data_IF_098257713425
#
_entry.id   IF_098257713425
#
_cell.length_a   1.000
_cell.length_b   1.000
_cell.length_c   1.000
_cell.angle_alpha   90.00
_cell.angle_beta   90.00
_cell.angle_gamma   90.00
#
_symmetry.space_group_name_H-M   'P 1'
#
loop_
_entity.id
_entity.type
_entity.pdbx_description
1 polymer ?
#
# COMPACT_ATOMS: atom_id res chain seq x y z
N UNK A 1 -4.44 -35.01 -40.93
CA UNK A 1 -3.59 -34.44 -40.08
C UNK A 1 -4.41 -33.58 -39.16
N UNK A 2 -5.00 -33.58 -37.87
CA UNK A 2 -5.18 -32.42 -37.23
C UNK A 2 -4.00 -32.00 -36.31
N UNK A 3 -4.31 -30.85 -36.64
CA UNK A 3 -2.55 -30.10 -35.68
C UNK A 3 -3.39 -29.59 -34.34
N UNK A 4 -3.33 -30.64 -32.96
CA UNK A 4 -3.48 -29.55 -31.65
C UNK A 4 -2.54 -28.91 -31.44
N UNK A 5 -2.82 -27.40 -31.37
CA UNK A 5 -2.02 -26.47 -30.41
C UNK A 5 -2.47 -26.94 -28.86
N UNK A 6 -1.36 -26.98 -28.29
CA UNK A 6 -0.95 -26.95 -26.91
C UNK A 6 -0.93 -25.59 -26.72
N UNK A 7 -2.19 -25.09 -25.80
CA UNK A 7 -2.43 -23.72 -25.35
C UNK A 7 -1.33 -24.28 -24.04
N UNK A 8 -0.07 -23.40 -23.92
CA UNK A 8 0.98 -23.51 -22.98
C UNK A 8 0.54 -22.35 -21.64
N UNK A 9 -0.25 -23.12 -20.41
CA UNK A 9 -1.07 -22.03 -19.87
C UNK A 9 0.40 -21.18 -18.69
N UNK A 10 0.40 -19.90 -19.46
CA UNK A 10 1.60 -19.01 -18.36
C UNK A 10 0.96 -18.75 -17.09
N UNK A 11 1.18 -19.51 -16.66
CA UNK A 11 1.33 -19.44 -14.66
C UNK A 11 2.01 -17.75 -14.72
N UNK A 12 1.40 -17.41 -14.55
CA UNK A 12 1.69 -15.69 -13.87
C UNK A 12 1.78 -16.06 -12.45
N UNK A 13 2.68 -15.89 -12.42
CA UNK A 13 4.03 -15.42 -11.18
C UNK A 13 3.34 -14.77 -10.70
N UNK A 14 2.10 -14.41 -9.54
CA UNK A 14 2.03 -13.59 -8.98
C UNK A 14 2.94 -13.11 -8.44
N UNK A 15 3.64 -11.85 -7.56
CA UNK A 15 4.13 -11.86 -6.77
C UNK A 15 3.34 -12.52 -5.46
N UNK A 16 4.40 -13.26 -4.80
CA UNK A 16 3.88 -14.17 -3.46
C UNK A 16 3.03 -13.05 -3.00
N UNK A 17 1.63 -13.29 -3.14
CA UNK A 17 0.91 -12.27 -1.93
C UNK A 17 1.47 -12.42 -1.11
N UNK A 18 2.35 -11.46 -0.17
CA UNK A 18 2.24 -11.30 1.09
C UNK A 18 1.22 -12.04 1.66
N UNK A 19 1.48 -12.70 3.26
CA UNK A 19 0.25 -13.09 3.83
C UNK A 19 -0.55 -11.84 4.66
N UNK A 20 -1.51 -11.44 3.57
CA UNK A 20 -2.46 -10.59 3.74
C UNK A 20 -3.56 -11.20 4.09
N UNK A 21 -4.38 -10.51 5.58
CA UNK A 21 -4.91 -10.81 6.33
C UNK A 21 -6.78 -10.56 5.55
N UNK A 22 -6.25 -9.33 5.15
CA UNK A 22 -7.69 -8.30 4.42
C UNK A 22 -7.29 -7.62 2.91
N UNK A 23 -8.34 -7.77 2.05
CA UNK A 23 -7.81 -6.65 1.00
C UNK A 23 -9.16 -5.84 0.50
N UNK A 24 -8.96 -5.05 -0.21
CA UNK A 24 -9.63 -3.78 0.07
C UNK A 24 -9.69 -3.06 -1.59
N UNK A 25 -10.28 -3.25 -2.65
CA UNK A 25 -10.24 -3.06 -3.89
C UNK A 25 -10.26 -1.17 -4.03
N UNK A 26 -9.65 -0.84 -4.70
CA UNK A 26 -9.92 0.98 -4.93
C UNK A 26 -10.25 1.03 -6.50
N UNK A 27 -10.77 1.53 -6.77
CA UNK A 27 -10.94 3.06 -8.30
C UNK A 27 -11.31 3.75 -8.45
N UNK A 28 -10.61 4.88 -9.35
CA UNK A 28 -10.56 5.88 -10.05
C UNK A 28 -11.31 5.86 -10.92
N UNK A 29 -12.81 6.44 -11.65
CA UNK A 29 -12.98 6.62 -12.71
C UNK A 29 -12.53 7.67 -14.02
N UNK A 30 -12.66 7.54 -15.52
CA UNK A 30 -12.27 8.54 -16.29
C UNK A 30 -10.43 8.91 -16.19
N UNK A 31 -9.82 7.63 -15.98
CA UNK A 31 -8.00 7.59 -15.58
C UNK A 31 -7.85 7.52 -17.52
N UNK A 32 -6.98 8.59 -17.68
CA UNK A 32 -6.59 8.62 -19.01
C UNK A 32 -6.21 7.43 -19.69
N UNK A 33 -5.36 7.01 -20.76
CA UNK A 33 -4.71 5.14 -21.17
C UNK A 33 -3.38 5.56 -20.96
N UNK A 34 -2.84 7.12 -20.81
CA UNK A 34 -1.44 7.14 -20.61
C UNK A 34 -1.68 7.04 -18.57
N UNK A 35 -2.27 6.49 -17.85
CA UNK A 35 -2.88 6.84 -16.34
C UNK A 35 -2.66 8.18 -15.80
N UNK A 36 -2.89 7.89 -14.15
CA UNK A 36 -2.74 9.57 -13.06
C UNK A 36 -1.58 10.03 -12.73
N UNK A 37 -1.35 10.58 -13.01
CA UNK A 37 -0.27 11.43 -13.02
C UNK A 37 -0.04 11.84 -10.98
N UNK A 38 -1.31 11.49 -10.61
CA UNK A 38 -1.14 11.91 -8.70
C UNK A 38 -2.30 10.56 -8.07
N UNK A 39 -1.96 10.37 -7.66
CA UNK A 39 -3.23 9.45 -6.20
C UNK A 39 -3.09 9.87 -5.05
N UNK A 40 -3.91 9.96 -3.81
CA UNK A 40 -3.87 9.87 -2.93
C UNK A 40 -4.92 9.31 -1.98
N UNK A 41 -3.94 8.13 -0.81
CA UNK A 41 -4.80 7.25 -0.20
C UNK A 41 -4.82 8.21 1.43
N UNK A 42 -5.98 8.20 1.62
CA UNK A 42 -5.79 8.67 3.39
C UNK A 42 -6.04 7.21 4.10
N UNK A 43 -5.34 7.38 5.48
CA UNK A 43 -5.30 6.82 6.10
C UNK A 43 -5.29 7.06 7.49
N UNK A 44 -6.19 6.41 8.77
CA UNK A 44 -6.77 6.81 10.13
C UNK A 44 -6.18 5.64 10.34
N UNK A 45 -5.42 5.52 11.59
CA UNK A 45 -4.71 4.34 12.53
C UNK A 45 -5.10 4.80 13.84
N UNK A 46 -6.18 5.26 14.13
CA UNK A 46 -6.59 5.79 15.65
C UNK A 46 -6.45 5.09 16.91
N UNK A 47 -6.87 4.01 16.36
CA UNK A 47 -7.41 2.64 17.28
C UNK A 47 -6.54 1.48 17.31
N UNK A 48 -4.84 1.36 16.46
CA UNK A 48 -4.12 0.78 16.21
C UNK A 48 -3.19 0.68 17.45
N UNK A 49 -2.55 -0.67 18.38
CA UNK A 49 -1.55 -0.24 19.03
C UNK A 49 -0.27 0.62 18.39
N UNK A 50 0.75 0.78 19.46
CA UNK A 50 1.99 1.33 19.08
C UNK A 50 2.25 0.67 19.18
N UNK A 51 2.98 -0.41 18.29
CA UNK A 51 3.61 -1.27 18.21
C UNK A 51 4.57 -1.55 16.95
N UNK A 52 5.12 -2.68 16.39
CA UNK A 52 5.73 -3.01 14.89
C UNK A 52 4.87 -4.51 14.55
N UNK A 53 4.49 -4.48 13.16
CA UNK A 53 4.19 -5.75 12.89
C UNK A 53 2.94 -5.67 11.37
N UNK A 54 2.43 -4.49 11.79
CA UNK A 54 1.45 -4.17 10.93
C UNK A 54 2.01 -3.47 9.80
N UNK A 55 1.16 -4.00 8.67
CA UNK A 55 1.13 -2.54 7.03
C UNK A 55 -0.11 -2.38 6.52
N UNK A 56 -0.55 -1.19 6.93
CA UNK A 56 -1.71 -1.20 5.95
C UNK A 56 -1.43 -0.31 4.70
N UNK A 57 -1.99 -0.77 3.82
CA UNK A 57 -1.16 -0.20 2.37
C UNK A 57 -2.07 -0.37 1.45
N UNK A 58 -1.81 0.70 0.19
CA UNK A 58 -2.49 0.55 -0.86
C UNK A 58 -1.29 0.25 -2.00
N UNK A 59 -1.68 -0.59 -2.94
CA UNK A 59 -0.66 -1.47 -4.02
C UNK A 59 -1.58 -0.38 -5.35
N UNK A 60 -0.77 -0.41 -6.03
CA UNK A 60 -0.87 0.45 -7.36
C UNK A 60 0.43 -0.41 -8.58
N UNK A 61 -0.34 -0.05 -9.52
CA UNK A 61 0.12 -0.38 -11.06
C UNK A 61 0.81 0.64 -11.69
N UNK A 62 1.93 1.03 -12.59
CA UNK A 62 2.05 1.83 -13.63
C UNK A 62 1.30 0.99 -14.93
N UNK A 63 1.02 2.27 -15.64
CA UNK A 63 0.95 1.78 -16.90
C UNK A 63 2.13 1.34 -17.77
N UNK A 64 2.49 0.60 -18.90
CA UNK A 64 3.33 0.05 -19.20
C UNK A 64 4.44 -0.78 -18.30
N UNK A 65 3.62 -1.42 -16.93
CA UNK A 65 4.81 -1.95 -16.25
C UNK A 65 3.67 -3.53 -15.87
N UNK A 66 4.54 -4.41 -15.24
CA UNK A 66 3.27 -5.38 -15.04
C UNK A 66 3.49 -5.97 -13.58
N UNK A 67 4.85 -5.20 -12.43
CA UNK A 67 4.91 -5.24 -11.63
C UNK A 67 4.38 -3.92 -10.58
N UNK A 68 3.95 -3.95 -9.60
CA UNK A 68 3.02 -2.99 -8.61
C UNK A 68 3.99 -2.29 -7.88
N UNK A 69 4.04 -0.87 -7.29
CA UNK A 69 4.13 -0.47 -5.97
C UNK A 69 3.43 -0.47 -5.15
N UNK A 70 3.81 0.06 -3.88
CA UNK A 70 2.93 0.29 -3.29
C UNK A 70 3.24 1.59 -2.10
N UNK A 71 2.34 1.77 -1.50
CA UNK A 71 2.48 3.25 -0.30
C UNK A 71 1.16 2.72 0.92
N UNK A 72 1.61 3.37 2.40
CA UNK A 72 1.08 2.91 3.44
C UNK A 72 2.01 3.19 4.91
N UNK A 73 1.32 3.10 5.92
CA UNK A 73 1.68 3.23 7.00
C UNK A 73 1.77 1.85 8.16
N UNK A 74 2.59 1.90 8.70
CA UNK A 74 2.93 1.09 9.49
C UNK A 74 3.02 1.77 11.04
N UNK A 75 2.31 1.27 12.09
CA UNK A 75 2.31 1.50 13.55
C UNK A 75 3.55 0.83 14.49
N UNK A 76 4.29 2.03 15.16
CA UNK A 76 5.53 1.60 15.48
C UNK A 76 5.59 1.67 17.26
N UNK A 77 6.71 1.24 18.01
CA UNK A 77 6.38 1.30 19.35
C UNK A 77 6.99 3.20 19.60
N UNK A 78 6.13 3.42 20.81
CA UNK A 78 6.37 4.97 20.89
C UNK A 78 8.23 5.12 21.24
N UNK A 79 8.40 6.38 20.87
CA UNK A 79 10.16 6.75 20.73
C UNK A 79 10.07 8.12 21.63
N UNK A 80 10.64 8.31 22.85
CA UNK A 80 10.91 9.73 23.24
C UNK A 80 9.89 10.17 23.71
N UNK A 81 8.96 9.19 24.21
CA UNK A 81 7.64 9.83 24.97
C UNK A 81 6.98 10.21 23.90
N UNK A 82 6.79 10.10 22.31
CA UNK A 82 6.10 10.51 21.47
C UNK A 82 5.55 9.43 20.15
N UNK A 83 4.58 9.30 19.53
CA UNK A 83 3.86 8.38 18.89
C UNK A 83 4.47 8.38 17.31
N UNK A 84 5.32 7.22 16.94
CA UNK A 84 5.65 7.10 16.01
C UNK A 84 5.08 6.04 14.85
N UNK A 85 4.53 6.84 13.64
CA UNK A 85 4.31 6.44 12.63
C UNK A 85 5.59 5.82 11.47
N UNK A 86 5.53 4.80 10.70
CA UNK A 86 6.48 4.68 9.63
C UNK A 86 5.87 4.61 8.66
N UNK A 87 6.13 5.73 7.43
CA UNK A 87 5.62 5.29 6.48
C UNK A 87 6.18 4.92 5.31
N UNK A 88 5.87 4.68 3.87
CA UNK A 88 6.32 3.25 3.46
C UNK A 88 5.66 4.33 1.71
N UNK A 89 7.00 3.84 0.73
CA UNK A 89 6.37 4.19 -0.69
C UNK A 89 7.55 2.78 -1.36
N UNK A 90 7.10 2.31 -2.17
CA UNK A 90 7.71 1.16 -2.81
C UNK A 90 7.66 0.54 -4.28
N UNK A 91 8.31 0.39 -5.06
CA UNK A 91 8.29 -0.48 -6.23
C UNK A 91 9.33 -1.21 -6.38
N UNK A 92 8.02 -2.55 -6.97
CA UNK A 92 8.83 -3.49 -6.90
C UNK A 92 9.21 -3.87 -8.82
N UNK A 93 8.90 -2.42 -9.49
CA UNK A 93 9.67 -2.73 -11.28
C UNK A 93 11.08 -2.43 -11.29
N UNK A 94 11.80 -3.76 -11.40
CA UNK A 94 12.98 -4.11 -11.97
C UNK A 94 13.76 -2.57 -12.96
N UNK A 95 14.96 -2.74 -12.25
CA UNK A 95 15.32 -0.86 -13.72
C UNK A 95 14.83 0.05 -12.28
N UNK A 96 14.07 0.10 -11.48
CA UNK A 96 13.67 1.69 -10.74
C UNK A 96 15.05 1.41 -10.45
N UNK A 97 15.33 3.32 -9.73
CA UNK A 97 16.34 3.45 -9.26
C UNK A 97 16.37 4.81 -8.54
N UNK A 98 17.33 5.19 -7.52
CA UNK A 98 16.84 6.20 -6.43
C UNK A 98 18.19 7.02 -6.16
N UNK A 99 17.99 8.60 -6.06
CA UNK A 99 19.30 9.29 -5.28
C UNK A 99 18.66 9.58 -3.90
N UNK A 100 17.73 8.91 -3.63
CA UNK A 100 16.68 9.70 -2.45
C UNK A 100 17.36 8.96 -1.34
N UNK A 101 17.65 10.03 0.14
CA UNK A 101 18.28 8.91 1.37
C UNK A 101 17.55 8.58 2.07
N UNK A 102 16.25 8.95 2.15
CA UNK A 102 15.09 7.43 2.69
C UNK A 102 14.79 5.90 1.94
N UNK A 103 15.59 6.31 1.08
CA UNK A 103 15.65 4.82 0.03
C UNK A 103 16.75 4.09 -0.28
N UNK A 104 16.47 2.71 -0.88
CA UNK A 104 17.48 1.66 -0.87
C UNK A 104 16.75 0.91 -2.20
N UNK A 105 17.59 -0.01 -2.97
CA UNK A 105 17.76 -0.30 -3.67
C UNK A 105 17.41 -1.88 -3.03
N UNK A 106 16.08 -2.45 -4.25
CA UNK A 106 15.62 -3.71 -3.18
C UNK A 106 14.26 -3.29 -2.72
N UNK A 107 13.17 -4.10 -3.40
CA UNK A 107 11.67 -4.13 -3.23
C UNK A 107 11.37 -5.50 -2.18
N UNK A 108 11.27 -5.50 -0.82
CA UNK A 108 11.58 -7.15 0.11
C UNK A 108 12.33 -7.92 0.13
N UNK A 109 13.37 -7.09 -0.67
CA UNK A 109 14.65 -7.98 -1.27
C UNK A 109 14.57 -9.10 -2.66
N UNK A 110 13.54 -8.20 -3.30
CA UNK A 110 13.34 -8.57 -4.64
C UNK A 110 13.42 -7.08 -5.55
N UNK A 111 13.29 -7.40 -6.97
CA UNK A 111 13.95 -6.20 -7.49
C UNK A 111 13.25 -4.69 -7.27
N UNK A 112 13.42 -3.57 -7.39
CA UNK A 112 12.98 -2.06 -7.33
C UNK A 112 13.54 -1.59 -6.41
N UNK A 113 12.88 -0.59 -5.92
CA UNK A 113 13.31 0.08 -5.01
C UNK A 113 12.40 0.36 -3.46
N UNK A 114 12.87 0.70 -2.65
CA UNK A 114 12.06 0.75 -1.48
C UNK A 114 12.10 1.86 -0.46
N UNK A 115 11.50 2.60 -0.23
CA UNK A 115 11.62 3.89 0.18
C UNK A 115 10.62 3.79 1.44
N UNK A 116 11.62 4.43 2.87
CA UNK A 116 10.74 4.81 4.15
C UNK A 116 11.36 5.84 4.86
N UNK A 117 10.57 6.03 5.89
CA UNK A 117 11.02 7.19 6.71
C UNK A 117 9.67 7.11 8.46
N UNK A 118 10.43 6.98 9.49
CA UNK A 118 10.08 7.23 11.12
C UNK A 118 10.11 8.79 11.23
N UNK A 119 8.21 9.00 11.56
CA UNK A 119 8.30 10.25 12.18
C UNK A 119 7.70 10.37 13.29
N UNK A 120 7.99 11.51 13.71
CA UNK A 120 6.48 11.67 15.36
C UNK A 120 5.33 12.03 14.79
N UNK A 121 3.88 11.08 14.71
CA UNK A 121 2.92 11.65 13.93
C UNK A 121 2.07 10.92 14.95
N UNK A 122 0.80 11.47 15.10
CA UNK A 122 -0.38 11.56 15.76
C UNK A 122 -1.12 10.50 15.21
N UNK A 123 -1.64 9.01 15.68
CA UNK A 123 -2.42 8.03 15.06
C UNK A 123 -4.08 8.48 15.48
N UNK A 124 -4.09 9.44 15.78
CA UNK A 124 -5.98 9.50 15.53
C UNK A 124 -5.49 10.53 14.58
N UNK A 125 -5.15 11.23 13.79
CA UNK A 125 -5.00 12.12 13.11
C UNK A 125 -5.08 11.61 11.56
N UNK A 126 -5.93 11.77 10.94
CA UNK A 126 -5.80 11.21 9.14
C UNK A 126 -4.00 11.64 8.56
N UNK A 127 -3.80 10.66 7.86
CA UNK A 127 -2.45 10.70 6.86
C UNK A 127 -3.24 10.69 5.98
N UNK A 128 -2.82 11.37 4.76
CA UNK A 128 -3.13 11.31 2.93
C UNK A 128 -1.54 10.96 2.84
N UNK A 129 -1.54 9.44 2.39
CA UNK A 129 0.26 8.84 1.33
C UNK A 129 -0.43 9.90 0.23
N UNK A 130 -0.22 10.45 -0.30
CA UNK A 130 0.17 11.15 -1.54
C UNK A 130 1.20 10.67 -2.30
N UNK A 131 1.00 10.02 -3.96
CA UNK A 131 1.99 9.87 -4.48
C UNK A 131 1.90 10.83 -6.13
N UNK A 132 2.90 11.40 -6.25
CA UNK A 132 2.82 12.34 -7.32
C UNK A 132 3.90 12.62 -8.34
N UNK A 133 3.67 11.99 -9.68
CA UNK A 133 4.66 12.57 -10.52
C UNK A 133 5.68 13.75 -10.47
N UNK A 134 6.62 13.93 -10.61
CA UNK A 134 7.56 15.15 -10.30
C UNK A 134 8.13 15.41 -12.25
N UNK A 135 8.81 14.39 -12.63
CA UNK A 135 9.03 14.97 -14.07
C UNK A 135 9.45 13.55 -14.75
N UNK A 136 9.32 13.20 -15.83
CA UNK A 136 9.53 11.83 -16.13
C UNK A 136 9.21 10.62 -16.13
N UNK A 137 9.55 9.86 -15.91
CA UNK A 137 9.73 8.94 -15.18
C UNK A 137 9.38 8.70 -13.45
N UNK A 138 9.91 9.65 -12.80
CA UNK A 138 10.32 10.31 -11.72
C UNK A 138 9.13 10.34 -10.95
N UNK A 139 8.88 9.72 -9.61
CA UNK A 139 7.60 9.43 -8.70
C UNK A 139 7.82 10.04 -7.26
N UNK A 140 7.52 10.87 -6.48
CA UNK A 140 7.25 11.09 -5.29
C UNK A 140 6.32 10.69 -4.53
N UNK A 141 6.90 10.10 -3.29
CA UNK A 141 5.61 9.42 -1.99
C UNK A 141 6.12 10.97 -1.20
N UNK A 142 4.56 11.38 -0.78
CA UNK A 142 4.66 12.31 0.95
C UNK A 142 3.58 11.73 1.59
N UNK A 143 3.77 11.82 2.92
CA UNK A 143 2.62 12.37 3.87
C UNK A 143 2.07 13.55 3.94
N UNK A 144 1.01 14.12 4.31
CA UNK A 144 -0.03 15.06 4.22
C UNK A 144 -0.67 14.75 5.63
N UNK A 145 -0.43 15.22 7.02
CA UNK A 145 -1.85 15.59 7.83
C UNK A 145 -2.71 16.55 7.84
N UNK A 146 -3.86 15.76 7.57
CA UNK A 146 -4.88 16.75 7.14
C UNK A 146 -5.58 17.90 8.72
N UNK A 147 -4.86 17.63 10.04
CA UNK A 147 -5.28 18.50 10.97
C UNK A 147 -4.20 19.32 11.06
N UNK A 148 -3.09 19.04 10.88
CA UNK A 148 -2.01 19.62 11.38
C UNK A 148 -1.36 20.86 9.82
N UNK A 149 -1.63 19.96 8.65
CA UNK A 149 -1.22 20.26 7.24
C UNK A 149 0.58 20.22 7.48
N UNK A 150 0.64 19.45 8.20
CA UNK A 150 2.19 18.85 7.99
C UNK A 150 2.45 18.06 7.12
N UNK A 151 3.74 18.07 6.39
CA UNK A 151 3.70 17.15 5.61
C UNK A 151 5.28 16.73 6.20
N UNK A 152 5.60 15.07 5.87
CA UNK A 152 6.62 14.45 5.75
C UNK A 152 6.98 13.80 4.68
N UNK A 153 7.89 13.57 3.97
CA UNK A 153 9.10 13.01 2.79
C UNK A 153 8.91 11.64 2.88
N UNK A 154 8.51 10.32 2.27
CA UNK A 154 8.82 9.08 1.89
C UNK A 154 10.18 9.32 1.26
N UNK A 155 10.08 9.39 0.29
CA UNK A 155 11.27 9.36 -0.69
C UNK A 155 10.82 9.46 -1.95
N UNK A 156 11.45 9.19 -3.17
CA UNK A 156 11.83 9.76 -4.27
C UNK A 156 12.23 8.24 -5.44
N UNK A 157 11.72 8.16 -6.39
CA UNK A 157 12.56 6.94 -7.28
C UNK A 157 12.35 7.43 -8.69
N UNK A 158 12.91 6.87 -9.86
CA UNK A 158 12.77 7.05 -10.78
C UNK A 158 12.39 5.95 -11.38
N UNK A 159 11.47 5.12 -12.32
CA UNK A 159 10.90 3.80 -13.18
C UNK A 159 11.72 3.88 -14.08
N UNK A 160 11.41 2.92 -14.69
CA UNK A 160 12.19 2.54 -16.28
C UNK A 160 11.45 3.09 -17.46
N UNK A 161 12.10 3.58 -18.33
CA UNK A 161 11.56 4.13 -19.97
C UNK A 161 10.29 3.11 -19.89
N UNK A 162 9.58 3.61 -21.00
CA UNK A 162 8.18 3.21 -21.35
C UNK A 162 7.15 3.33 -19.89
N UNK A 163 7.67 3.23 -18.94
CA UNK A 163 6.38 3.53 -17.71
C UNK A 163 5.49 4.71 -18.01
N UNK A 164 4.55 4.75 -17.72
CA UNK A 164 3.78 6.20 -17.70
C UNK A 164 3.34 6.04 -16.17
N UNK A 165 1.64 7.03 -16.54
CA UNK A 165 1.27 6.89 -14.97
C UNK A 165 0.81 5.71 -14.16
N UNK A 166 -0.11 5.98 -12.96
CA UNK A 166 -0.51 5.30 -12.45
C UNK A 166 -1.83 4.38 -12.73
N UNK A 167 -2.35 3.00 -12.75
CA UNK A 167 -3.00 3.32 -13.30
C UNK A 167 -4.65 3.16 -12.83
N UNK A 168 -5.83 3.21 -12.57
CA UNK A 168 -6.97 3.55 -12.50
C UNK A 168 -7.68 2.71 -11.23
N UNK A 169 -6.93 1.64 -11.13
CA UNK A 169 -7.68 0.51 -9.86
C UNK A 169 -6.68 -0.28 -9.44
N UNK A 170 -6.72 -0.82 -8.51
CA UNK A 170 -5.91 -1.95 -7.81
C UNK A 170 -6.14 -2.06 -6.72
N UNK A 171 -5.78 -3.02 -5.52
CA UNK A 171 -5.91 -3.31 -4.70
C UNK A 171 -4.85 -2.80 -3.01
N UNK A 172 -5.69 -2.52 -2.24
CA UNK A 172 -5.02 -2.32 -0.78
C UNK A 172 -5.18 -3.26 0.65
N UNK A 173 -4.00 -3.82 1.18
CA UNK A 173 -3.97 -4.44 1.97
C UNK A 173 -3.70 -4.32 3.36
N UNK A 174 -4.41 -5.29 4.70
CA UNK A 174 -4.00 -5.03 5.73
C UNK A 174 -3.03 -6.69 5.89
N UNK A 175 -1.86 -6.32 6.39
CA UNK A 175 -0.86 -7.91 6.82
C UNK A 175 -0.18 -7.29 8.13
N UNK A 176 -0.02 -8.70 8.64
CA UNK A 176 0.73 -8.85 9.52
C UNK A 176 2.05 -9.54 9.41
N UNK A 177 3.29 -8.46 9.09
CA UNK A 177 4.48 -8.94 8.74
C UNK A 177 5.54 -9.59 9.20
N UNK A 178 5.17 -10.06 10.67
CA UNK A 178 5.84 -10.87 11.54
C UNK A 178 5.63 -12.74 10.86
N UNK A 179 4.67 -12.52 10.14
CA UNK A 179 4.10 -13.71 9.54
C UNK A 179 4.34 -14.12 8.64
N UNK A 180 5.15 -13.91 7.64
CA UNK A 180 5.79 -13.55 6.60
C UNK A 180 6.77 -14.59 6.08
N UNK A 181 7.50 -15.39 8.07
CA UNK A 181 7.99 -16.30 7.75
C UNK A 181 7.88 -17.15 8.54
N UNK A 182 8.50 -18.24 8.94
CA UNK A 182 7.75 -19.02 9.59
C UNK A 182 6.53 -19.72 9.76
N UNK A 183 5.99 -20.68 11.03
CA UNK A 183 4.49 -20.74 10.95
C UNK A 183 4.22 -20.06 11.93
N UNK A 184 2.71 -19.67 11.53
CA UNK A 184 2.01 -18.66 12.74
C UNK A 184 0.49 -19.49 13.05
N UNK A 185 -0.18 -18.48 14.03
CA UNK A 185 -1.39 -19.55 14.32
C UNK A 185 -2.33 -18.42 14.34
N UNK A 186 -3.95 -18.33 13.45
CA UNK A 186 -4.59 -17.08 13.21
C UNK A 186 -5.18 -16.83 14.30
N UNK A 187 -5.39 -17.55 15.38
CA UNK A 187 -6.04 -16.97 16.18
C UNK A 187 -5.64 -16.00 17.63
N UNK A 188 -4.16 -16.13 17.13
CA UNK A 188 -3.22 -15.54 17.90
C UNK A 188 -2.86 -13.51 17.45
N UNK A 189 -3.28 -13.42 16.67
CA UNK A 189 -3.18 -12.75 15.70
C UNK A 189 -3.52 -11.11 16.72
N UNK A 190 -2.43 -10.51 16.87
CA UNK A 190 -2.67 -8.70 18.02
C UNK A 190 -3.53 -8.26 17.36
N UNK A 191 -4.56 -7.24 17.94
CA UNK A 191 -5.48 -6.27 17.30
C UNK A 191 -5.04 -5.31 17.03
N UNK A 192 -5.67 -5.34 15.61
CA UNK A 192 -4.97 -4.07 14.71
C UNK A 192 -6.54 -2.99 14.21
N UNK A 193 -6.59 -1.75 13.75
CA UNK A 193 -7.82 -0.90 13.12
C UNK A 193 -6.97 -0.05 12.37
N UNK A 194 -7.73 -0.22 11.00
CA UNK A 194 -7.52 0.94 9.89
C UNK A 194 -8.56 1.24 9.60
N UNK A 195 -8.78 3.09 8.96
CA UNK A 195 -9.66 3.64 8.24
C UNK A 195 -8.69 3.57 7.16
N UNK A 196 -9.61 3.06 5.54
CA UNK A 196 -8.98 3.15 4.14
C UNK A 196 -9.56 4.30 3.79
N UNK A 197 -9.24 5.28 3.31
CA UNK A 197 -10.06 6.68 2.78
C UNK A 197 -10.31 6.50 1.41
N UNK A 198 -11.38 7.08 1.05
CA UNK A 198 -11.82 6.73 -0.67
C UNK A 198 -10.35 7.30 -1.38
N UNK A 199 -10.06 6.80 -1.97
CA UNK A 199 -8.82 7.90 -2.82
C UNK A 199 -9.24 8.45 -3.74
N UNK A 200 -8.35 9.81 -4.31
CA UNK A 200 -8.28 10.60 -5.08
C UNK A 200 -7.20 11.13 -5.54
N UNK A 201 -7.81 11.73 -6.82
CA UNK A 201 -6.32 12.25 -7.73
C UNK A 201 -6.81 13.68 -8.89
N UNK A 202 -6.10 13.93 -9.17
CA UNK A 202 -6.39 15.16 -10.20
C UNK A 202 -7.88 14.94 -11.06
N UNK A 203 -7.83 13.87 -11.42
CA UNK A 203 -8.80 13.50 -12.17
C UNK A 203 -10.32 13.42 -11.60
N UNK A 204 -10.66 13.52 -10.51
CA UNK A 204 -11.61 12.95 -9.36
C UNK A 204 -11.45 12.00 -8.17
N UNK A 205 -12.48 12.45 -7.40
CA UNK A 205 -12.67 11.08 -6.04
C UNK A 205 -12.46 9.59 -6.85
N UNK A 206 -12.23 9.00 -6.01
CA UNK A 206 -12.15 7.15 -6.55
C UNK A 206 -13.62 6.73 -5.79
N UNK A 207 -12.99 5.09 -5.23
CA UNK A 207 -14.52 4.56 -5.10
C UNK A 207 -13.15 3.34 -4.04
N UNK A 208 -14.20 2.98 -2.95
CA UNK A 208 -13.44 1.47 -2.37
C UNK A 208 -14.19 0.16 -2.45
N UNK A 209 -13.96 -0.66 -2.48
CA UNK A 209 -15.04 -2.03 -2.58
C UNK A 209 -15.55 -2.27 -1.02
N UNK A 210 -16.27 -3.28 -0.52
CA UNK A 210 -16.65 -3.52 0.71
C UNK A 210 -14.75 -4.52 1.21
N UNK A 211 -14.41 -4.63 2.28
CA UNK A 211 -12.98 -4.99 2.60
C UNK A 211 -13.26 -6.84 2.78
N UNK A 212 -12.52 -7.77 2.31
CA UNK A 212 -12.82 -8.98 2.27
C UNK A 212 -11.44 -9.77 2.73
N UNK A 213 -11.60 -11.13 3.97
CA UNK A 213 -10.74 -11.63 4.11
C UNK A 213 -9.78 -12.43 3.29
N UNK A 214 -8.70 -12.72 3.29
CA UNK A 214 -7.89 -13.53 2.08
C UNK A 214 -6.94 -14.33 2.94
N UNK A 215 -6.39 -15.55 2.24
CA UNK A 215 -5.21 -16.42 2.95
C UNK A 215 -5.21 -17.59 3.50
N UNK A 216 -4.75 -18.10 4.88
CA UNK A 216 -5.11 -19.25 5.18
C UNK A 216 -5.95 -19.05 6.33
N UNK A 217 -5.76 -17.67 6.89
CA UNK A 217 -6.90 -17.18 8.19
C UNK A 217 -8.03 -16.77 7.95
N UNK A 218 -9.34 -16.97 6.90
CA UNK A 218 -10.35 -16.78 6.82
C UNK A 218 -10.73 -16.83 7.60
N UNK A 219 -11.82 -15.89 8.53
CA UNK A 219 -12.41 -16.41 9.09
C UNK A 219 -11.97 -16.72 11.02
N UNK A 220 -10.72 -16.46 11.20
CA UNK A 220 -9.71 -16.69 11.87
C UNK A 220 -9.23 -15.65 12.92
N UNK A 221 -9.07 -14.36 12.04
CA UNK A 221 -8.59 -13.58 12.54
C UNK A 221 -9.41 -12.50 13.16
N UNK A 222 -10.37 -12.52 13.82
CA UNK A 222 -11.37 -11.80 14.49
C UNK A 222 -11.71 -10.83 13.39
N UNK A 223 -11.50 -10.84 12.29
CA UNK A 223 -12.16 -9.81 11.72
C UNK A 223 -13.19 -9.33 11.59
N UNK A 224 -13.45 -7.74 11.30
CA UNK A 224 -14.55 -6.97 11.13
C UNK A 224 -14.57 -5.74 10.49
N UNK A 225 -15.41 -5.51 9.68
CA UNK A 225 -15.23 -4.12 8.45
C UNK A 225 -16.58 -3.24 8.95
N UNK A 226 -16.25 -2.37 8.97
CA UNK A 226 -17.68 -1.34 8.84
C UNK A 226 -17.20 -0.18 7.50
N UNK A 227 -17.99 0.39 6.91
CA UNK A 227 -18.35 1.60 6.27
C UNK A 227 -18.72 3.24 6.88
N UNK A 228 -17.97 3.55 6.52
CA UNK A 228 -18.64 5.25 6.63
C UNK A 228 -18.38 6.27 5.85
N UNK A 229 -19.15 7.14 5.73
CA UNK A 229 -18.70 8.60 5.31
C UNK A 229 -17.00 9.15 4.85
N UNK A 230 -16.09 8.29 5.75
CA UNK A 230 -14.84 8.66 6.07
C UNK A 230 -14.06 7.38 4.97
N UNK A 231 -14.91 6.31 5.28
CA UNK A 231 -14.41 5.06 3.87
C UNK A 231 -14.66 3.44 4.48
N UNK A 232 -13.64 2.63 4.53
CA UNK A 232 -13.67 1.49 4.85
C UNK A 232 -13.08 1.48 5.74
N UNK A 233 -13.49 1.16 6.99
CA UNK A 233 -12.88 0.34 8.64
C UNK A 233 -12.61 -0.97 8.38
N UNK A 234 -11.20 -1.16 8.69
CA UNK A 234 -11.17 -2.74 8.82
C UNK A 234 -10.41 -3.24 9.77
N UNK A 235 -10.80 -4.06 10.78
CA UNK A 235 -10.01 -4.38 12.41
C UNK A 235 -10.21 -6.06 11.95
N UNK A 236 -8.74 -6.43 12.50
CA UNK A 236 -8.38 -7.88 13.07
C UNK A 236 -7.72 -8.21 14.33
N UNK A 237 -7.33 -9.41 14.34
CA UNK A 237 -6.95 -9.55 15.64
C UNK A 237 -7.86 -9.41 17.48
N UNK A 238 -7.19 -9.78 18.32
CA UNK A 238 -7.91 -9.82 19.43
C UNK A 238 -7.16 -9.55 20.65
#
# INVERSE_FOLDING_TARGET
MKSSMFFAAVASLMPTLAMGLVGISWNVTGVPSSGLRNITFPFNIAQTPHRSGYYFAQQFNFVGQRDVGYAGLQPRPDSNGQPIIHGVFSSFIAGTTTSDPNCHTGADGGPGVSCSVDFPGRYADTWNVEISNVVGTTWRGDLFNTVTGSRVHIGTYTLPPGTQGIAGNQLGFVEYYPWNSGTHTCNSLPYSSVTFGVPRSSVGRGSLSDAFEYGDCVGKVGYRSSRDALGVRVQVGF
#
